data_IF_218143097482
#
_entry.id   IF_218143097482
#
_cell.length_a   1.000
_cell.length_b   1.000
_cell.length_c   1.000
_cell.angle_alpha   90.00
_cell.angle_beta   90.00
_cell.angle_gamma   90.00
#
_symmetry.space_group_name_H-M   'P 1'
#
loop_
_entity.id
_entity.type
_entity.pdbx_description
1 polymer ?
#
# COMPACT_ATOMS: atom_id res chain seq x y z
N UNK A 1 -0.14 -5.70 -2.19
CA UNK A 1 -0.01 -5.80 -0.92
C UNK A 1 -0.96 -6.32 -0.23
N UNK A 2 -1.01 -7.14 0.50
CA UNK A 2 -2.22 -8.45 1.27
C UNK A 2 -1.56 -8.80 2.28
N UNK A 3 -2.64 -9.39 3.01
CA UNK A 3 -2.93 -9.55 4.42
C UNK A 3 -3.19 -11.08 4.37
N UNK A 4 -3.43 -11.71 5.30
CA UNK A 4 -4.20 -13.23 5.61
C UNK A 4 -5.45 -13.18 5.54
N UNK A 5 -6.03 -14.00 5.44
CA UNK A 5 -7.10 -14.20 5.82
C UNK A 5 -7.15 -14.50 7.36
N UNK A 6 -8.67 -14.22 8.18
CA UNK A 6 -8.58 -14.43 9.59
C UNK A 6 -8.99 -15.48 9.86
N UNK A 7 -9.11 -17.05 9.03
CA UNK A 7 -9.24 -18.08 9.12
C UNK A 7 -7.94 -18.95 8.86
N UNK A 8 -6.94 -19.91 9.78
CA UNK A 8 -5.93 -20.49 9.60
C UNK A 8 -6.49 -21.58 8.09
N UNK A 9 -5.30 -22.14 7.69
CA UNK A 9 -5.18 -22.40 5.94
C UNK A 9 -6.42 -22.47 5.35
N UNK A 10 -6.71 -21.01 4.91
CA UNK A 10 -7.84 -20.41 4.35
C UNK A 10 -7.56 -20.57 2.84
N UNK A 11 -8.29 -21.06 1.96
CA UNK A 11 -8.27 -21.49 0.50
C UNK A 11 -8.51 -20.59 -0.15
N UNK A 12 -8.43 -19.01 0.23
CA UNK A 12 -7.55 -17.90 -0.43
C UNK A 12 -6.49 -17.77 -0.63
N UNK A 13 -5.43 -17.48 1.32
CA UNK A 13 -4.57 -17.33 1.37
C UNK A 13 -3.28 -18.84 0.25
N UNK A 14 -4.61 -19.91 0.22
CA UNK A 14 -3.42 -20.95 -1.18
C UNK A 14 -3.34 -20.30 -2.20
N UNK A 15 -4.44 -19.89 -2.70
CA UNK A 15 -4.57 -19.12 -4.09
C UNK A 15 -3.67 -18.28 -4.13
N UNK A 16 -3.19 -17.21 -3.52
CA UNK A 16 -2.30 -16.52 -3.19
C UNK A 16 -1.03 -17.24 -3.37
N UNK A 17 -0.52 -17.90 -2.05
CA UNK A 17 0.60 -18.63 -2.81
C UNK A 17 1.08 -19.05 -3.72
N UNK A 18 -0.04 -19.82 -4.74
CA UNK A 18 0.00 -20.19 -6.23
C UNK A 18 0.24 -19.20 -6.86
N UNK A 19 -0.40 -18.22 -6.73
CA UNK A 19 -0.24 -16.82 -7.83
C UNK A 19 1.52 -16.58 -7.76
N UNK A 20 1.85 -16.59 -6.52
CA UNK A 20 2.54 -15.62 -5.86
C UNK A 20 4.39 -16.40 -6.64
N UNK A 21 4.02 -17.99 -6.27
CA UNK A 21 4.71 -18.81 -7.05
C UNK A 21 4.99 -18.80 -8.26
N UNK A 22 4.17 -17.92 -9.41
CA UNK A 22 4.57 -17.30 -10.74
C UNK A 22 4.88 -16.10 -10.94
N UNK A 23 4.30 -15.22 -9.88
CA UNK A 23 4.12 -13.80 -10.40
C UNK A 23 5.70 -13.02 -9.57
N UNK A 24 5.54 -13.64 -8.30
CA UNK A 24 6.17 -12.94 -7.16
C UNK A 24 6.59 -11.60 -7.28
N UNK A 25 5.07 -10.97 -7.28
CA UNK A 25 4.80 -9.50 -6.79
C UNK A 25 3.76 -9.07 -5.52
N UNK A 26 3.68 -10.44 -5.28
CA UNK A 26 3.81 -10.02 -3.50
C UNK A 26 4.29 -9.38 -2.89
N UNK A 27 4.13 -8.37 -1.97
CA UNK A 27 4.03 -7.98 -0.73
C UNK A 27 3.06 -8.47 0.24
N UNK A 28 3.77 -9.85 1.23
CA UNK A 28 2.79 -10.19 1.96
C UNK A 28 2.85 -9.50 3.45
N UNK A 29 1.82 -8.79 4.07
CA UNK A 29 2.05 -8.13 5.29
C UNK A 29 1.19 -9.09 5.97
N UNK A 30 2.20 -8.82 7.60
CA UNK A 30 1.73 -9.40 8.73
C UNK A 30 0.49 -8.36 8.73
N UNK A 31 -0.55 -8.55 8.29
CA UNK A 31 -1.84 -8.42 8.91
C UNK A 31 -2.89 -9.08 8.70
N UNK A 32 -4.01 -9.27 9.78
CA UNK A 32 -5.08 -10.17 9.20
C UNK A 32 -6.26 -9.16 8.43
N UNK A 33 -6.43 -9.86 6.77
CA UNK A 33 -7.48 -8.70 6.22
C UNK A 33 -9.06 -8.55 7.18
N UNK A 34 -9.37 -7.64 6.99
CA UNK A 34 -10.62 -7.54 7.33
C UNK A 34 -11.30 -5.42 7.00
N UNK A 35 -12.82 -5.88 5.76
CA UNK A 35 -13.20 -4.16 6.15
C UNK A 35 -12.74 -3.59 6.78
N UNK A 36 -13.05 -3.31 8.29
CA UNK A 36 -12.66 -2.50 9.75
C UNK A 36 -11.32 -1.98 9.76
N UNK A 37 -10.64 -2.99 9.09
CA UNK A 37 -9.17 -2.84 9.03
C UNK A 37 -8.20 -2.22 8.23
N UNK A 38 -8.68 -1.74 7.07
CA UNK A 38 -7.85 -1.22 5.90
C UNK A 38 -7.19 0.29 6.37
N UNK A 39 -7.26 1.08 7.07
CA UNK A 39 -6.22 1.93 7.84
C UNK A 39 -5.30 1.39 8.41
N UNK A 40 -5.39 0.59 9.17
CA UNK A 40 -4.02 -0.61 9.86
C UNK A 40 -3.42 -1.16 8.92
N UNK A 41 -3.93 -1.87 7.67
CA UNK A 41 -3.56 -2.50 6.66
C UNK A 41 -2.35 -1.29 6.15
N UNK A 42 -3.07 0.11 5.58
CA UNK A 42 -2.15 1.10 4.75
C UNK A 42 -0.65 1.56 5.95
N UNK A 43 -1.22 1.18 7.15
CA UNK A 43 0.02 1.85 8.22
C UNK A 43 1.03 1.24 8.09
N UNK A 44 0.69 -0.49 7.92
CA UNK A 44 1.71 -1.59 7.95
C UNK A 44 2.16 -1.58 6.85
N UNK A 45 1.91 -1.58 5.77
CA UNK A 45 2.23 -1.19 4.45
C UNK A 45 3.39 -0.32 4.07
N UNK A 46 3.24 0.81 4.23
CA UNK A 46 3.91 2.10 4.11
C UNK A 46 5.12 1.86 5.75
N UNK A 47 5.12 1.05 6.43
CA UNK A 47 5.87 1.02 7.82
C UNK A 47 6.75 -0.10 7.09
N UNK A 48 6.36 -1.12 6.50
CA UNK A 48 7.16 -2.78 5.90
C UNK A 48 7.55 -2.19 4.69
N UNK A 49 7.15 -0.71 3.80
CA UNK A 49 8.00 -0.81 3.12
C UNK A 49 8.97 -0.05 2.81
N UNK A 50 8.90 1.16 3.73
CA UNK A 50 10.08 2.11 4.14
C UNK A 50 11.06 1.34 5.28
N UNK A 51 10.94 0.30 5.67
CA UNK A 51 12.09 -0.53 6.72
C UNK A 51 12.57 -1.54 5.38
N UNK A 52 12.01 -1.74 4.39
CA UNK A 52 12.62 -2.92 2.79
C UNK A 52 13.09 -2.46 2.19
N UNK A 53 12.74 -1.16 1.38
CA UNK A 53 13.26 -0.25 0.29
C UNK A 53 13.77 1.10 0.93
N UNK A 54 15.51 1.12 0.11
CA UNK A 54 15.18 3.06 0.07
C UNK A 54 14.55 3.17 -1.71
N UNK A 55 13.69 3.92 -1.45
CA UNK A 55 13.00 4.72 -2.19
C UNK A 55 13.00 6.56 -2.48
N UNK A 56 12.61 6.93 -3.61
CA UNK A 56 12.56 8.08 -3.32
C UNK A 56 10.94 8.58 -3.16
N UNK A 57 9.97 7.30 -3.30
CA UNK A 57 8.83 7.80 -3.27
C UNK A 57 7.73 6.16 -3.15
N UNK A 58 6.95 6.39 -2.05
CA UNK A 58 6.35 5.10 -2.23
C UNK A 58 4.59 5.67 -1.93
N UNK A 59 4.40 4.89 -2.88
CA UNK A 59 3.19 5.15 -3.72
C UNK A 59 2.02 3.91 -3.31
N UNK A 60 0.71 4.20 -2.82
CA UNK A 60 -0.27 3.51 -2.49
C UNK A 60 -1.67 3.62 -3.16
N UNK A 61 -1.98 2.53 -3.87
CA UNK A 61 -3.44 2.86 -4.95
C UNK A 61 -3.86 1.92 -4.72
N UNK A 62 -5.64 1.85 -4.82
CA UNK A 62 -6.40 0.77 -4.79
C UNK A 62 -6.18 -0.02 -6.04
N UNK A 63 -6.76 -1.27 -6.05
CA UNK A 63 -6.77 -1.91 -7.04
C UNK A 63 -7.98 -1.84 -7.83
N UNK A 64 -9.06 -1.44 -8.18
CA UNK A 64 -10.14 -0.57 -8.98
C UNK A 64 -9.52 1.20 -9.50
N UNK A 65 -8.35 1.43 -9.60
CA UNK A 65 -8.26 2.75 -9.86
C UNK A 65 -7.61 2.56 -11.24
N UNK A 66 -7.71 3.66 -12.32
CA UNK A 66 -6.59 3.43 -13.75
C UNK A 66 -5.77 4.21 -13.39
N UNK A 67 -4.27 4.07 -13.51
CA UNK A 67 -3.45 5.07 -13.40
C UNK A 67 -2.59 5.63 -14.35
N UNK A 68 -2.92 6.51 -14.85
CA UNK A 68 -2.03 6.99 -15.83
C UNK A 68 -0.35 7.20 -15.52
N UNK A 69 0.43 5.99 -15.81
CA UNK A 69 1.97 6.13 -15.48
C UNK A 69 2.62 7.19 -16.29
N UNK A 70 2.31 7.76 -17.36
CA UNK A 70 3.15 8.85 -17.84
C UNK A 70 2.95 9.70 -16.99
N UNK A 71 1.51 10.45 -16.54
CA UNK A 71 1.17 11.50 -15.63
C UNK A 71 1.96 11.06 -14.37
N UNK A 72 1.77 10.07 -13.89
CA UNK A 72 2.13 9.66 -12.40
C UNK A 72 4.17 10.15 -12.99
N UNK A 73 5.05 9.27 -12.70
CA UNK A 73 6.30 9.02 -13.50
C UNK A 73 6.50 11.00 -13.53
N UNK A 74 6.24 11.73 -14.72
CA UNK A 74 5.80 13.02 -14.43
C UNK A 74 5.72 13.82 -13.82
N UNK A 75 4.73 13.97 -13.04
CA UNK A 75 4.58 14.33 -11.32
C UNK A 75 5.57 14.19 -10.55
N UNK A 76 6.03 12.96 -10.04
CA UNK A 76 6.61 12.23 -9.41
C UNK A 76 8.29 13.09 -9.28
N UNK A 77 8.55 13.01 -10.78
CA UNK A 77 9.61 13.50 -11.35
C UNK A 77 9.59 15.02 -10.75
N UNK A 78 8.80 15.97 -10.86
CA UNK A 78 8.59 16.98 -10.57
C UNK A 78 8.74 17.74 -9.26
N UNK A 79 8.74 16.63 -8.23
CA UNK A 79 8.78 16.55 -7.41
C UNK A 79 9.97 16.02 -6.48
N UNK A 80 10.74 15.45 -6.92
CA UNK A 80 12.04 14.02 -6.84
C UNK A 80 13.06 15.29 -5.77
N UNK A 81 13.26 16.82 -5.87
CA UNK A 81 14.33 17.27 -5.08
C UNK A 81 13.71 17.73 -3.99
N UNK A 82 11.97 18.04 -3.91
CA UNK A 82 11.39 18.74 -2.70
C UNK A 82 11.31 17.18 -1.42
N UNK A 83 11.97 17.91 -0.34
CA UNK A 83 11.16 17.47 0.83
C UNK A 83 10.24 17.13 1.55
N UNK A 84 9.71 16.23 1.82
CA UNK A 84 8.96 15.74 2.88
C UNK A 84 7.56 16.06 1.89
N UNK A 85 7.50 15.69 1.03
CA UNK A 85 6.41 15.58 -0.50
C UNK A 85 5.38 14.70 0.03
N UNK A 86 3.83 14.83 0.18
CA UNK A 86 2.64 14.35 0.37
C UNK A 86 1.63 14.47 -0.89
N UNK A 87 1.59 13.88 -1.59
CA UNK A 87 0.34 13.71 -2.64
C UNK A 87 -0.80 13.23 -3.04
N UNK A 88 -1.71 13.63 -3.38
CA UNK A 88 -3.26 12.84 -3.45
C UNK A 88 -3.89 14.05 -3.61
N UNK A 89 -5.25 13.50 -4.35
CA UNK A 89 -6.80 14.35 -3.66
C UNK A 89 -6.64 14.43 -1.93
N UNK A 90 -6.38 15.58 -1.57
CA UNK A 90 -6.26 15.68 0.22
C UNK A 90 -7.47 16.37 0.48
N UNK A 91 -8.38 15.63 1.37
CA UNK A 91 -9.80 15.95 2.19
C UNK A 91 -9.14 17.48 3.18
N UNK A 92 -9.52 18.31 3.28
CA UNK A 92 -9.46 19.26 4.18
C UNK A 92 -10.43 19.04 5.36
N UNK A 93 -9.58 19.39 6.96
CA UNK A 93 -10.67 19.67 7.99
C UNK A 93 -9.86 19.38 9.12
N UNK A 94 -11.07 19.38 10.34
CA UNK A 94 -10.19 18.91 11.35
C UNK A 94 -9.22 17.28 11.29
N UNK A 95 -8.64 17.08 11.97
CA UNK A 95 -7.63 15.79 12.19
C UNK A 95 -8.35 15.24 13.86
N UNK A 96 -8.50 14.51 14.08
CA UNK A 96 -8.86 13.84 15.32
C UNK A 96 -7.90 12.89 15.47
N UNK A 97 -7.65 13.25 16.61
CA UNK A 97 -6.44 12.71 17.21
C UNK A 97 -6.63 11.93 18.83
N UNK A 98 -6.81 10.99 19.34
CA UNK A 98 -6.71 10.67 20.54
C UNK A 98 -5.40 11.03 20.73
N UNK A 99 -5.28 11.77 21.74
CA UNK A 99 -4.03 12.02 22.63
C UNK A 99 -3.84 10.87 23.56
#
# INVERSE_FOLDING_TARGET
>A
MIGHSPASNSALDQAIDVEDAIHHDFLRLDHVEGYHKLSAKTKTFFSTAVASWDADFYVKVDDDVHVNLGMLLTTLGRHKLKPRVYIGCMKSGPVLSDK
#
